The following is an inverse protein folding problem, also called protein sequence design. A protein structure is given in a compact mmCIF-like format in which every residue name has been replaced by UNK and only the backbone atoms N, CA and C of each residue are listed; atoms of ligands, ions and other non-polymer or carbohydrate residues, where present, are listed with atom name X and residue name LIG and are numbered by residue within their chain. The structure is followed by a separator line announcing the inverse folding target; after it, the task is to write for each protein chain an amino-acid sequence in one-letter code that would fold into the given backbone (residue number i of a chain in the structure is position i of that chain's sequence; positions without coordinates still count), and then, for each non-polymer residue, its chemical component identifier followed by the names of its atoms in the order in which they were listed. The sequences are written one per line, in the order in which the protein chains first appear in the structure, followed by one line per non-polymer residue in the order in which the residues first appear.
data_IF_838644936965
#
_entry.id   IF_838644936965
#
_cell.length_a   1.000
_cell.length_b   1.000
_cell.length_c   1.000
_cell.angle_alpha   90.00
_cell.angle_beta   90.00
_cell.angle_gamma   90.00
#
_symmetry.space_group_name_H-M   'P 1'
#
loop_
_entity.id
_entity.type
_entity.pdbx_description
1 polymer ?
#
# COMPACT_ATOMS: atom_id res chain seq x y z
N UNK A 1 -21.85 -48.59 8.82
CA UNK A 1 -20.78 -47.99 7.39
C UNK A 1 -21.12 -47.10 6.69
N UNK A 2 -20.63 -46.14 6.16
CA UNK A 2 -20.57 -45.47 5.17
C UNK A 2 -19.50 -45.87 3.97
N UNK A 3 -20.24 -46.13 3.04
CA UNK A 3 -20.04 -46.91 1.53
C UNK A 3 -19.52 -45.35 1.21
N UNK A 4 -17.93 -44.91 0.52
CA UNK A 4 -17.70 -44.39 -0.03
C UNK A 4 -18.75 -43.93 -1.32
N UNK A 5 -19.68 -42.87 -1.93
CA UNK A 5 -19.86 -42.63 -3.24
C UNK A 5 -18.39 -43.08 -4.24
N UNK A 6 -19.07 -43.89 -5.12
CA UNK A 6 -18.17 -43.98 -6.31
C UNK A 6 -17.90 -43.20 -7.38
N UNK A 7 -17.05 -41.88 -7.49
CA UNK A 7 -17.41 -41.36 -8.83
C UNK A 7 -17.31 -41.66 -9.92
N UNK A 8 -18.55 -41.47 -10.72
CA UNK A 8 -17.91 -42.45 -12.13
C UNK A 8 -17.30 -41.43 -13.06
N UNK A 9 -16.73 -42.02 -13.67
CA UNK A 9 -16.09 -41.88 -15.04
C UNK A 9 -16.28 -40.84 -15.46
N UNK A 10 -17.73 -40.93 -16.18
CA UNK A 10 -18.05 -39.78 -16.41
C UNK A 10 -18.30 -38.41 -16.01
N UNK A 11 -18.44 -38.48 -14.87
CA UNK A 11 -18.40 -37.07 -14.07
C UNK A 11 -16.86 -36.88 -13.70
N UNK A 12 -16.27 -37.65 -13.76
CA UNK A 12 -14.40 -37.09 -14.06
C UNK A 12 -14.31 -36.59 -14.94
N UNK A 13 -14.68 -37.36 -16.48
CA UNK A 13 -14.57 -36.14 -17.75
C UNK A 13 -15.23 -34.98 -18.20
N UNK A 14 -16.75 -34.72 -17.17
CA UNK A 14 -16.94 -33.31 -17.42
C UNK A 14 -16.43 -32.53 -16.32
N UNK A 15 -15.64 -32.82 -15.63
CA UNK A 15 -15.03 -32.07 -14.57
C UNK A 15 -13.91 -31.61 -15.40
N UNK A 16 -12.89 -32.78 -16.01
CA UNK A 16 -11.76 -32.46 -16.99
C UNK A 16 -11.84 -31.69 -17.97
N UNK A 17 -13.17 -31.61 -18.31
CA UNK A 17 -13.68 -30.41 -19.98
C UNK A 17 -13.50 -29.78 -19.60
N UNK A 18 -14.72 -29.36 -18.67
CA UNK A 18 -14.78 -28.10 -17.55
C UNK A 18 -13.70 -27.48 -17.15
N UNK A 19 -12.54 -27.71 -16.76
CA UNK A 19 -10.93 -27.41 -16.40
C UNK A 19 -10.63 -27.01 -17.90
N UNK A 20 -10.93 -27.60 -18.64
CA UNK A 20 -9.97 -27.61 -19.91
C UNK A 20 -10.58 -26.44 -20.77
N UNK A 21 -11.75 -26.00 -20.72
CA UNK A 21 -12.82 -25.03 -21.54
C UNK A 21 -12.00 -23.65 -20.61
N UNK A 22 -12.49 -23.95 -19.29
CA UNK A 22 -12.13 -22.87 -18.21
C UNK A 22 -10.65 -22.28 -19.16
N UNK A 23 -9.61 -22.85 -18.63
CA UNK A 23 -8.20 -22.97 -19.26
C UNK A 23 -8.05 -21.91 -20.38
N UNK A 24 -8.75 -22.98 -21.69
CA UNK A 24 -8.54 -22.44 -22.75
C UNK A 24 -9.49 -20.62 -22.65
N UNK A 25 -10.23 -20.71 -22.47
CA UNK A 25 -11.22 -19.13 -22.52
C UNK A 25 -10.07 -18.23 -21.43
N UNK A 26 -9.25 -18.56 -20.71
CA UNK A 26 -8.58 -17.98 -19.49
C UNK A 26 -7.07 -17.56 -20.31
N UNK A 27 -6.66 -18.71 -21.37
CA UNK A 27 -5.37 -18.18 -21.98
C UNK A 27 -5.86 -17.72 -23.06
N UNK A 28 -7.25 -17.90 -23.66
CA UNK A 28 -7.26 -16.68 -25.03
C UNK A 28 -7.76 -15.37 -23.92
N UNK A 29 -8.25 -15.11 -23.31
CA UNK A 29 -8.33 -13.54 -22.97
C UNK A 29 -7.50 -13.13 -21.83
N UNK A 30 -6.29 -13.66 -21.80
CA UNK A 30 -4.44 -13.14 -20.83
C UNK A 30 -3.92 -12.21 -21.75
N UNK A 31 -3.86 -12.48 -23.22
CA UNK A 31 -3.17 -11.32 -24.27
C UNK A 31 -3.85 -9.85 -24.05
N UNK A 32 -5.15 -9.92 -23.68
CA UNK A 32 -6.30 -8.97 -24.00
C UNK A 32 -6.11 -8.51 -22.86
N UNK A 33 -5.86 -8.50 -21.59
CA UNK A 33 -6.02 -8.07 -20.71
C UNK A 33 -4.72 -7.57 -19.96
N UNK A 34 -3.82 -8.59 -21.00
CA UNK A 34 -1.90 -8.00 -20.70
C UNK A 34 -2.46 -6.75 -21.46
N UNK A 35 -2.95 -6.89 -22.79
CA UNK A 35 -2.35 -5.43 -23.52
C UNK A 35 -3.33 -3.98 -22.81
N UNK A 36 -4.33 -4.25 -22.54
CA UNK A 36 -5.58 -3.26 -21.05
C UNK A 36 -4.65 -3.33 -20.49
N UNK A 37 -3.74 -3.61 -19.60
CA UNK A 37 -3.01 -3.21 -18.62
C UNK A 37 -2.18 -2.50 -18.40
N UNK A 38 -1.49 -2.70 -20.01
CA UNK A 38 0.10 -1.47 -20.63
C UNK A 38 -1.19 -0.21 -21.50
N UNK A 39 -2.16 -0.43 -21.46
CA UNK A 39 -2.74 0.36 -22.26
C UNK A 39 -3.12 1.32 -20.67
N UNK A 40 -3.96 0.72 -19.87
CA UNK A 40 -3.88 1.91 -18.18
C UNK A 40 -2.37 2.49 -17.40
N UNK A 41 -1.37 1.70 -17.86
CA UNK A 41 0.12 2.02 -17.56
C UNK A 41 0.00 3.18 -18.19
N UNK A 42 0.02 2.73 -20.05
CA UNK A 42 0.66 4.39 -20.72
C UNK A 42 -0.03 5.53 -20.26
N UNK A 43 -1.43 5.47 -20.44
CA UNK A 43 -2.64 6.72 -19.82
C UNK A 43 -1.90 7.04 -18.47
N UNK A 44 -1.76 6.08 -17.62
CA UNK A 44 -1.45 6.98 -16.34
C UNK A 44 -0.44 7.65 -16.08
N UNK A 45 0.60 6.93 -16.55
CA UNK A 45 1.88 7.38 -16.91
C UNK A 45 2.30 8.86 -17.24
N UNK A 46 1.21 9.53 -18.67
CA UNK A 46 1.15 10.28 -19.13
C UNK A 46 0.66 11.48 -18.53
N UNK A 47 -0.29 11.30 -17.40
CA UNK A 47 -0.98 11.52 -16.17
C UNK A 47 -0.22 11.97 -15.17
N UNK A 48 0.63 11.37 -15.26
CA UNK A 48 1.58 11.40 -13.92
C UNK A 48 2.56 12.55 -14.23
N UNK A 49 3.01 12.36 -15.42
CA UNK A 49 3.71 13.58 -15.67
C UNK A 49 3.38 15.27 -16.10
N UNK A 50 1.80 15.39 -16.26
CA UNK A 50 1.22 16.38 -15.86
C UNK A 50 1.21 16.89 -14.25
N UNK A 51 1.94 16.66 -13.39
CA UNK A 51 1.54 16.65 -12.39
C UNK A 51 0.49 17.82 -12.06
N UNK A 52 -0.53 17.99 -12.47
CA UNK A 52 -1.66 18.31 -11.78
C UNK A 52 -2.64 17.75 -11.11
N UNK A 53 -3.68 18.72 -10.01
CA UNK A 53 -5.06 18.32 -9.41
C UNK A 53 -5.49 17.01 -10.68
N UNK A 54 -6.32 18.12 -11.98
CA UNK A 54 -7.19 18.08 -12.86
C UNK A 54 -6.24 16.69 -13.48
N UNK A 55 -5.05 16.16 -13.48
CA UNK A 55 -4.17 15.12 -14.19
C UNK A 55 -4.36 13.86 -13.02
N UNK A 56 -4.73 13.98 -11.50
CA UNK A 56 -4.59 13.21 -11.02
C UNK A 56 -6.51 12.89 -10.21
N UNK A 57 -7.30 13.80 -11.36
CA UNK A 57 -8.53 13.57 -10.86
C UNK A 57 -9.06 12.31 -12.46
N UNK A 58 -8.24 12.61 -13.65
CA UNK A 58 -8.11 11.95 -14.46
C UNK A 58 -7.72 10.56 -14.23
N UNK A 59 -6.81 9.91 -13.78
CA UNK A 59 -6.16 8.94 -12.57
C UNK A 59 -7.25 8.35 -11.70
N UNK A 60 -8.00 8.94 -11.28
CA UNK A 60 -8.68 8.55 -10.46
C UNK A 60 -10.09 8.08 -11.11
N UNK A 61 -10.63 8.43 -12.14
CA UNK A 61 -11.03 8.32 -13.06
C UNK A 61 -10.80 6.51 -13.67
N UNK A 62 -9.36 6.66 -14.40
CA UNK A 62 -8.99 5.59 -14.63
C UNK A 62 -9.34 4.49 -13.54
N UNK A 63 -8.48 4.52 -12.38
CA UNK A 63 -8.65 3.22 -11.88
C UNK A 63 -9.39 2.78 -11.08
N UNK A 64 -10.88 3.49 -11.04
CA UNK A 64 -12.32 3.02 -10.64
C UNK A 64 -13.23 2.62 -12.13
N UNK A 65 -12.59 2.41 -13.26
CA UNK A 65 -13.55 2.25 -14.16
C UNK A 65 -13.28 0.42 -14.20
N UNK A 66 -14.54 -0.17 -14.33
CA UNK A 66 -14.39 -1.44 -14.16
C UNK A 66 -13.43 -2.60 -15.00
N UNK A 67 -13.56 -1.71 -16.32
CA UNK A 67 -11.63 -2.45 -16.84
C UNK A 67 -10.51 -2.12 -16.30
N UNK A 68 -10.21 -1.34 -15.85
CA UNK A 68 -9.02 -1.02 -14.53
C UNK A 68 -9.17 -2.17 -13.55
N UNK A 69 -10.57 -2.77 -12.98
CA UNK A 69 -10.32 -3.98 -12.03
C UNK A 69 -10.28 -5.03 -12.94
N UNK A 70 -10.54 -5.24 -13.99
CA UNK A 70 -10.20 -6.80 -14.83
C UNK A 70 -8.56 -6.73 -15.27
N UNK A 71 -8.04 -5.51 -15.48
CA UNK A 71 -6.51 -5.49 -16.06
C UNK A 71 -5.92 -5.34 -14.63
N UNK A 72 -6.58 -5.24 -13.20
CA UNK A 72 -5.62 -5.66 -12.07
C UNK A 72 -5.39 -7.21 -11.65
N UNK A 73 -6.56 -7.51 -11.89
CA UNK A 73 -6.07 -9.25 -12.02
C UNK A 73 -5.72 -9.94 -12.75
N UNK A 74 -4.76 -9.26 -13.62
CA UNK A 74 -3.52 -10.20 -14.18
C UNK A 74 -2.34 -9.24 -14.36
N UNK A 75 -1.89 -8.27 -14.04
CA UNK A 75 -1.17 -7.27 -13.41
C UNK A 75 -0.52 -6.54 -11.88
N UNK A 76 0.21 -7.01 -10.96
CA UNK A 76 0.31 -6.86 -10.39
C UNK A 76 0.38 -5.37 -9.57
N UNK A 77 1.22 -4.51 -10.42
CA UNK A 77 1.84 -3.24 -10.86
C UNK A 77 0.48 -2.49 -10.64
N UNK A 78 -0.63 -2.54 -11.08
CA UNK A 78 -1.68 -1.95 -11.29
C UNK A 78 -2.62 -2.24 -9.88
N UNK A 79 -2.21 -3.28 -9.61
CA UNK A 79 -2.89 -3.47 -7.95
C UNK A 79 -2.19 -2.70 -6.84
N UNK A 80 -0.71 -2.85 -6.54
CA UNK A 80 -0.20 -1.63 -5.96
C UNK A 80 -0.33 -0.32 -6.65
N UNK A 81 -0.40 0.15 -7.50
CA UNK A 81 -0.89 1.16 -8.28
C UNK A 81 -2.60 2.06 -7.05
N UNK A 82 -3.52 0.81 -7.42
CA UNK A 82 -4.71 1.15 -6.86
C UNK A 82 -4.40 1.42 -5.36
N UNK A 83 -3.87 1.12 -4.41
CA UNK A 83 -3.46 1.13 -3.35
C UNK A 83 -2.71 2.81 -3.10
N UNK A 84 -1.84 3.01 -4.38
CA UNK A 84 -1.47 4.57 -4.68
C UNK A 84 -2.37 5.39 -4.64
N UNK A 85 -3.36 4.94 -5.29
CA UNK A 85 -4.52 6.03 -5.73
C UNK A 85 -5.69 6.05 -4.26
N UNK A 86 -5.91 5.10 -3.49
CA UNK A 86 -6.47 5.64 -2.48
C UNK A 86 -5.51 6.10 -1.63
N UNK A 87 -4.45 5.73 -1.32
CA UNK A 87 -3.32 6.91 -0.09
C UNK A 87 -3.51 8.22 -1.07
N UNK A 88 -3.58 8.87 -2.01
CA UNK A 88 -3.76 9.94 -2.84
C UNK A 88 -5.08 10.88 -2.26
N UNK A 89 -6.29 9.81 -2.22
CA UNK A 89 -7.56 10.39 -1.45
C UNK A 89 -7.54 10.41 -0.44
N UNK A 90 -6.89 10.03 0.51
CA UNK A 90 -6.33 10.18 2.17
C UNK A 90 -5.41 11.54 1.93
N UNK A 91 -4.80 11.67 1.23
CA UNK A 91 -4.22 13.20 0.86
C UNK A 91 -4.64 14.19 0.37
N UNK A 92 -5.67 13.99 -0.44
CA UNK A 92 -6.34 15.25 -1.09
C UNK A 92 -6.06 16.40 -0.31
N UNK A 93 -5.63 17.82 -0.84
CA UNK A 93 -5.49 18.92 0.05
C UNK A 93 -4.50 19.20 0.86
N UNK A 94 -3.46 18.15 0.92
CA UNK A 94 -1.96 18.49 1.59
C UNK A 94 -1.48 18.51 0.53
N UNK A 95 -0.24 19.71 0.97
CA UNK A 95 1.02 19.94 0.14
C UNK A 95 1.68 19.08 -0.56
N UNK A 96 1.87 17.72 -0.31
CA UNK A 96 2.62 16.63 -1.09
C UNK A 96 1.19 15.41 -1.00
N UNK A 97 1.42 14.81 -2.23
CA UNK A 97 1.17 13.26 -2.02
C UNK A 97 1.48 12.73 -2.95
N UNK A 98 1.47 10.94 -2.62
CA UNK A 98 2.41 9.92 -2.90
C UNK A 98 2.82 10.15 -4.32
N UNK A 99 1.33 10.49 -5.10
CA UNK A 99 1.68 10.87 -6.44
C UNK A 99 2.85 11.84 -6.61
N UNK A 100 3.30 12.58 -6.34
CA UNK A 100 4.55 13.58 -6.26
C UNK A 100 5.92 12.72 -6.25
N UNK A 101 5.53 11.85 -4.96
CA UNK A 101 6.69 10.92 -5.19
C UNK A 101 6.97 9.68 -6.54
N UNK A 102 6.34 9.57 -7.50
CA UNK A 102 6.09 9.05 -8.39
C UNK A 102 6.49 9.43 -9.85
N UNK A 103 6.91 9.16 -10.98
CA UNK A 103 6.98 8.93 -11.99
C UNK A 103 6.23 8.34 -12.92
N UNK A 104 6.23 6.67 -12.57
CA UNK A 104 5.38 6.22 -13.55
C UNK A 104 4.78 4.95 -12.50
N UNK A 105 3.82 4.09 -13.11
CA UNK A 105 3.09 3.60 -12.13
C UNK A 105 3.85 2.81 -11.57
N UNK A 106 5.08 2.06 -11.85
CA UNK A 106 5.62 0.74 -11.37
C UNK A 106 6.37 1.75 -10.03
N UNK A 107 7.17 2.87 -10.25
CA UNK A 107 7.89 3.74 -8.60
C UNK A 107 7.14 3.71 -7.48
N UNK A 108 5.59 3.02 -7.59
CA UNK A 108 4.93 3.23 -6.18
C UNK A 108 5.39 1.26 -5.67
N UNK A 109 5.60 0.42 -6.53
CA UNK A 109 5.89 -0.49 -6.09
C UNK A 109 7.46 -1.11 -5.33
N UNK A 110 8.08 -0.28 -6.28
CA UNK A 110 9.38 0.25 -5.61
C UNK A 110 9.35 0.65 -4.05
N UNK A 111 8.71 1.79 -4.26
CA UNK A 111 8.62 2.36 -2.81
C UNK A 111 7.89 1.56 -1.57
N UNK A 112 6.84 0.84 -1.90
CA UNK A 112 6.20 0.03 -0.84
C UNK A 112 6.99 -0.81 -0.63
N UNK A 113 7.72 -1.78 -1.46
CA UNK A 113 8.25 -2.33 -1.37
C UNK A 113 9.65 -2.47 -0.77
N UNK A 114 10.31 -1.16 -0.32
CA UNK A 114 11.33 -0.59 0.22
C UNK A 114 10.87 -0.16 1.57
N UNK A 115 9.70 0.42 1.53
CA UNK A 115 9.10 1.08 3.14
C UNK A 115 8.87 -0.40 3.70
N UNK A 116 8.29 -0.99 2.99
CA UNK A 116 7.79 -2.70 3.71
C UNK A 116 9.01 -3.11 4.67
N UNK A 117 10.48 -3.45 3.53
CA UNK A 117 11.87 -3.62 4.42
C UNK A 117 11.97 -3.15 5.15
N UNK A 118 12.06 -1.92 5.25
CA UNK A 118 12.38 -0.69 6.46
C UNK A 118 11.28 -1.05 7.97
N UNK A 119 10.46 -1.19 7.44
CA UNK A 119 9.73 -1.86 8.72
C UNK A 119 9.87 -2.59 9.27
N UNK A 120 9.74 -4.19 8.56
CA UNK A 120 9.94 -5.30 8.86
C UNK A 120 11.24 -5.29 9.68
N UNK A 121 12.12 -4.65 9.32
CA UNK A 121 13.48 -4.39 10.25
C UNK A 121 13.45 -3.44 11.37
N UNK A 122 13.11 -2.39 11.68
CA UNK A 122 12.10 -1.74 13.11
C UNK A 122 11.45 -2.93 13.95
N UNK A 123 10.77 -3.47 13.24
CA UNK A 123 9.79 -4.95 14.02
C UNK A 123 10.93 -5.59 14.61
N UNK A 124 11.75 -6.21 13.81
CA UNK A 124 12.56 -7.17 14.25
C UNK A 124 14.09 -6.21 14.71
N UNK A 125 14.10 -5.23 15.40
CA UNK A 125 15.23 -4.30 15.81
C UNK A 125 16.77 -4.97 15.25
N UNK A 126 16.11 -4.92 13.64
CA UNK A 126 18.14 -5.46 13.07
C UNK A 126 18.14 -4.49 12.25
N UNK A 127 19.24 -3.98 12.70
CA UNK A 127 20.37 -3.05 12.21
C UNK A 127 20.59 -1.75 13.19
N UNK A 128 21.78 -1.21 13.06
CA UNK A 128 22.01 0.10 13.82
C UNK A 128 21.62 1.39 12.86
N UNK A 129 20.75 2.21 13.86
CA UNK A 129 20.27 3.50 13.49
C UNK A 129 19.43 3.10 11.91
N UNK A 130 18.25 2.37 12.40
CA UNK A 130 17.22 2.49 10.96
C UNK A 130 16.66 3.37 10.66
N UNK A 131 16.35 4.40 11.59
CA UNK A 131 16.11 5.66 11.25
C UNK A 131 16.66 6.54 10.68
N UNK A 132 17.96 6.34 10.51
CA UNK A 132 18.95 7.67 10.22
C UNK A 132 18.97 6.89 7.98
N UNK A 133 18.41 5.68 8.17
CA UNK A 133 17.95 5.46 6.58
C UNK A 133 16.74 5.98 6.14
N UNK A 134 15.88 5.26 6.98
CA UNK A 134 13.97 5.47 6.41
C UNK A 134 14.04 6.90 6.41
N UNK A 135 14.43 7.96 7.54
CA UNK A 135 14.25 8.94 7.17
C UNK A 135 14.38 9.69 6.10
N UNK A 136 15.55 9.56 5.52
CA UNK A 136 16.48 10.19 4.20
C UNK A 136 15.26 9.62 2.96
N UNK A 137 15.64 8.26 2.89
CA UNK A 137 14.47 7.35 1.88
C UNK A 137 13.18 8.41 1.86
N UNK A 138 12.38 8.50 3.10
CA UNK A 138 11.08 9.05 3.01
C UNK A 138 10.87 10.67 2.34
N UNK A 139 12.07 11.10 3.04
CA UNK A 139 12.70 12.53 2.17
C UNK A 139 12.71 12.88 0.85
N UNK A 140 13.42 12.06 0.72
CA UNK A 140 13.99 11.49 -1.11
C UNK A 140 13.14 11.56 -1.75
N UNK A 141 12.00 10.90 -1.47
CA UNK A 141 10.52 10.63 -2.30
C UNK A 141 9.48 10.94 -1.59
N UNK A 142 9.57 12.38 -0.81
CA UNK A 142 8.48 13.13 -0.82
C UNK A 142 7.20 12.53 -0.25
N UNK A 143 7.45 11.30 0.30
CA UNK A 143 6.46 10.13 1.01
C UNK A 143 5.79 10.89 2.32
N UNK A 144 4.71 10.69 2.25
CA UNK A 144 3.85 11.70 3.41
C UNK A 144 4.20 11.06 4.39
N UNK A 145 3.58 11.44 5.61
CA UNK A 145 3.31 10.51 7.19
C UNK A 145 1.56 9.96 7.05
N UNK A 146 1.11 10.02 5.84
CA UNK A 146 0.03 9.82 5.49
C UNK A 146 -0.26 8.49 4.86
N UNK A 147 0.61 8.73 4.07
CA UNK A 147 1.18 7.48 2.84
C UNK A 147 2.46 6.54 3.24
N UNK A 148 2.96 6.94 4.60
CA UNK A 148 3.89 6.37 5.32
C UNK A 148 2.86 5.08 6.45
N UNK A 149 1.65 5.51 6.92
CA UNK A 149 0.98 5.04 8.32
C UNK A 149 -0.04 4.10 7.58
N UNK A 150 -0.38 4.82 5.81
CA UNK A 150 -1.23 3.96 5.26
C UNK A 150 -0.94 2.39 4.98
N UNK A 151 1.06 2.36 4.65
CA UNK A 151 1.38 1.54 3.62
C UNK A 151 1.79 0.96 5.32
N UNK A 152 2.15 0.82 6.62
CA UNK A 152 2.21 0.58 8.04
C UNK A 152 1.01 -0.54 8.12
N UNK A 153 -0.16 0.11 7.94
CA UNK A 153 -1.65 -0.60 8.13
C UNK A 153 -1.91 -1.67 6.94
N UNK A 154 -1.52 -1.59 5.80
CA UNK A 154 -2.15 -2.54 5.13
C UNK A 154 -0.83 -3.71 4.95
N UNK A 155 0.39 -3.27 5.20
CA UNK A 155 1.58 -4.34 5.09
C UNK A 155 1.22 -5.26 6.03
N UNK A 156 2.08 -6.57 6.10
CA UNK A 156 1.92 -7.88 6.44
C UNK A 156 3.16 -7.90 7.83
N UNK A 157 3.36 -6.69 8.39
CA UNK A 157 4.23 -6.45 9.51
C UNK A 157 3.38 -6.47 10.46
N UNK A 158 3.91 -7.44 11.25
CA UNK A 158 3.58 -7.79 13.25
C UNK A 158 3.81 -6.74 14.00
N UNK A 159 3.21 -6.67 14.85
CA UNK A 159 3.33 -5.73 15.72
C UNK A 159 3.80 -4.05 15.18
N UNK A 160 2.78 -3.63 14.60
CA UNK A 160 2.68 -2.24 14.00
C UNK A 160 2.81 -1.43 15.11
N UNK A 161 1.86 -1.52 16.24
CA UNK A 161 2.30 -0.69 17.24
C UNK A 161 3.50 -0.11 17.52
N UNK A 162 4.36 -1.16 17.81
CA UNK A 162 5.68 -0.96 18.16
C UNK A 162 6.70 -0.04 17.02
N UNK A 163 6.44 -0.43 15.95
CA UNK A 163 7.39 0.21 14.78
C UNK A 163 6.42 1.66 14.51
N UNK A 164 5.32 1.46 14.97
CA UNK A 164 4.68 3.27 14.95
C UNK A 164 5.22 4.29 16.17
N UNK A 165 5.52 2.97 17.11
CA UNK A 165 6.33 4.25 18.24
C UNK A 165 7.12 4.35 18.04
N UNK A 166 8.06 3.47 17.56
CA UNK A 166 9.73 3.70 17.02
C UNK A 166 9.74 5.27 16.21
N UNK A 167 9.17 4.92 14.84
CA UNK A 167 8.93 5.71 13.54
C UNK A 167 8.21 7.47 14.28
N UNK A 168 7.40 7.13 15.28
CA UNK A 168 6.32 8.39 16.21
C UNK A 168 7.81 9.00 17.19
N UNK A 169 8.50 8.22 17.48
CA UNK A 169 9.56 8.81 18.47
C UNK A 169 10.80 9.75 17.86
N UNK A 170 10.87 8.64 16.56
CA UNK A 170 11.63 9.78 15.86
C UNK A 170 11.27 10.97 15.39
N UNK A 171 10.08 10.94 14.58
CA UNK A 171 9.56 12.32 14.20
C UNK A 171 9.46 13.44 15.22
N UNK A 172 9.41 12.72 16.19
CA UNK A 172 9.46 13.58 17.57
C UNK A 172 10.90 14.35 18.21
N UNK A 173 11.66 13.54 17.93
CA UNK A 173 13.32 13.79 18.28
C UNK A 173 13.98 15.06 16.87
N UNK A 174 13.11 15.35 15.81
CA UNK A 174 13.11 15.86 14.44
C UNK A 174 12.23 16.98 14.68
N UNK A 175 11.62 17.18 15.89
CA UNK A 175 10.13 18.52 16.26
C UNK A 175 8.86 18.48 15.26
N UNK A 176 9.07 16.95 14.36
CA UNK A 176 7.91 16.79 13.34
C UNK A 176 6.51 16.31 14.41
N UNK A 177 6.04 17.02 15.45
CA UNK A 177 5.07 15.99 16.42
C UNK A 177 3.51 16.01 16.19
N UNK A 178 3.29 16.94 14.55
CA UNK A 178 2.28 16.38 14.25
C UNK A 178 2.28 14.93 13.27
N UNK A 179 3.20 15.18 12.68
CA UNK A 179 3.11 13.56 12.06
C UNK A 179 3.33 12.57 13.00
N UNK A 180 4.33 12.85 14.15
CA UNK A 180 4.32 11.80 15.62
C UNK A 180 3.17 11.26 15.95
N UNK A 181 2.16 12.39 16.19
CA UNK A 181 0.76 12.19 16.71
C UNK A 181 -0.13 11.55 15.34
N UNK A 182 -0.04 12.05 14.21
CA UNK A 182 -0.84 11.10 12.83
C UNK A 182 -0.26 9.83 13.25
N UNK A 183 1.07 9.50 13.10
CA UNK A 183 1.50 8.03 12.99
C UNK A 183 0.60 7.24 14.20
N UNK A 184 0.63 7.91 15.26
CA UNK A 184 0.11 7.15 16.73
C UNK A 184 -1.39 6.87 16.97
N UNK A 185 -1.82 8.06 16.32
CA UNK A 185 -3.35 7.86 16.56
C UNK A 185 -4.02 6.81 15.29
N UNK A 186 -3.30 7.27 14.32
CA UNK A 186 -4.18 5.94 13.12
C UNK A 186 -3.72 4.42 13.48
N UNK A 187 -3.15 4.18 14.89
CA UNK A 187 -2.53 3.08 15.10
C UNK A 187 -2.85 2.47 16.38
N UNK A 188 -3.39 3.79 16.96
CA UNK A 188 -3.91 3.51 18.45
C UNK A 188 -5.31 2.28 18.20
N UNK A 189 -6.15 2.26 17.47
CA UNK A 189 -7.24 1.22 18.14
C UNK A 189 -6.70 -0.01 17.68
N UNK A 190 -5.55 -0.35 17.27
CA UNK A 190 -4.60 -1.72 16.85
C UNK A 190 -3.70 -1.70 17.82
N UNK A 191 -3.80 -1.13 18.82
CA UNK A 191 -2.35 -1.18 19.55
C UNK A 191 -2.48 -2.14 21.16
N UNK A 192 -1.82 -3.34 21.10
CA UNK A 192 -1.56 -3.76 22.20
C UNK A 192 -1.75 -3.37 23.82
N UNK A 193 -2.24 -4.32 24.80
CA UNK A 193 -2.18 -3.55 26.00
C UNK A 193 -0.70 -2.91 26.37
N UNK A 194 0.10 -4.37 26.03
CA UNK A 194 1.68 -3.66 26.61
C UNK A 194 1.63 -2.50 26.02
N UNK A 195 1.69 -2.44 24.55
CA UNK A 195 2.39 -1.25 23.79
C UNK A 195 1.66 0.43 24.51
N UNK A 196 0.71 0.23 25.05
CA UNK A 196 -0.37 1.10 25.36
C UNK A 196 0.29 2.53 26.27
N UNK A 197 1.00 2.09 26.89
CA UNK A 197 1.40 3.04 28.06
C UNK A 197 2.66 3.89 27.49
N UNK A 198 3.20 3.24 26.42
CA UNK A 198 4.57 3.69 25.56
C UNK A 198 4.02 4.42 24.36
N UNK A 199 2.99 4.54 24.16
CA UNK A 199 1.92 5.39 22.79
C UNK A 199 1.19 6.27 23.84
N UNK A 200 0.98 6.31 24.80
CA UNK A 200 0.02 7.40 25.26
C UNK A 200 1.49 8.71 25.53
N UNK A 201 2.38 7.89 26.25
CA UNK A 201 3.27 8.57 26.93
C UNK A 201 3.92 9.07 25.41
N UNK A 202 4.56 8.90 24.05
CA UNK A 202 4.55 10.11 22.82
C UNK A 202 3.72 10.75 22.59
N UNK A 203 2.24 10.20 22.80
CA UNK A 203 0.97 11.05 22.17
C UNK A 203 1.25 12.61 23.13
N UNK A 204 0.96 12.54 24.67
CA UNK A 204 1.26 13.75 25.52
C UNK A 204 2.47 14.47 25.25
N UNK A 205 3.42 14.17 24.82
CA UNK A 205 4.36 14.71 24.64
C UNK A 205 4.78 15.26 23.39
N UNK A 206 3.84 15.22 22.63
CA UNK A 206 3.67 15.36 21.33
C UNK A 206 2.61 16.74 21.54
N UNK A 207 1.42 16.49 21.96
CA UNK A 207 0.41 17.34 22.54
C UNK A 207 0.87 18.36 23.51
N UNK A 208 1.84 18.31 23.95
CA UNK A 208 2.25 19.29 24.78
C UNK A 208 3.39 20.31 24.12
N UNK A 209 3.00 20.15 22.82
CA UNK A 209 4.55 20.69 21.92
C UNK A 209 3.70 21.29 20.79
N UNK A 210 2.79 20.90 20.51
CA UNK A 210 2.30 21.37 18.98
C UNK A 210 1.64 22.87 19.60
N UNK A 211 2.27 23.82 18.65
CA UNK A 211 1.34 25.11 18.89
C UNK A 211 0.11 24.67 18.49
N UNK A 212 -1.10 25.86 19.28
CA UNK A 212 -2.43 25.93 19.27
C UNK A 212 -2.54 26.55 18.18
#
# INVERSE_FOLDING_TARGET
MIIPAQIDESTIGDINKYVEDSYNALKESKPVLVALGCSFKGRINEKLQERTERAYEDIMSLVNSSDYEKAMACDSELSYFKMAADIYQLERGNEYTIFDGMEYVEDFSKIYRRICQFLRRIQLEVGDNLCKEIIPYINEHSISVVALSQILLTSDVGHKDKVAITLATYYQHECRFTEALYLIGNIEDNCRDEFLYKMKRVKTRCEERVPC
#
